data_IF_744196293463
#
_entry.id   IF_744196293463
#
_cell.length_a   1.000
_cell.length_b   1.000
_cell.length_c   1.000
_cell.angle_alpha   90.00
_cell.angle_beta   90.00
_cell.angle_gamma   90.00
#
_symmetry.space_group_name_H-M   'P 1'
#
loop_
_entity.id
_entity.type
_entity.pdbx_description
1 polymer ?
#
# COMPACT_ATOMS: atom_id res chain seq x y z
N UNK A 1 5.07 -14.58 7.03
CA UNK A 1 5.56 -13.22 6.97
C UNK A 1 4.83 -12.25 8.03
N UNK A 2 3.30 -12.45 8.35
CA UNK A 2 2.56 -11.83 9.39
C UNK A 2 2.73 -12.01 10.87
N UNK A 3 3.69 -13.24 11.02
CA UNK A 3 4.19 -13.55 12.98
C UNK A 3 5.54 -12.87 12.75
N UNK A 4 6.31 -13.14 11.96
CA UNK A 4 7.58 -12.14 12.31
C UNK A 4 7.33 -10.91 12.26
N UNK A 5 6.30 -9.85 11.64
CA UNK A 5 6.58 -8.91 12.34
C UNK A 5 5.88 -8.35 13.34
N UNK A 6 4.71 -9.50 14.05
CA UNK A 6 4.05 -9.11 15.49
C UNK A 6 5.52 -9.46 16.59
N UNK A 7 6.06 -10.12 16.65
CA UNK A 7 7.22 -10.95 16.84
C UNK A 7 8.54 -9.32 17.10
N UNK A 8 8.86 -9.08 16.22
CA UNK A 8 9.35 -7.72 15.73
C UNK A 8 8.95 -6.30 16.59
N UNK A 9 7.89 -6.79 16.48
CA UNK A 9 6.95 -5.63 17.07
C UNK A 9 6.86 -5.32 18.31
N UNK A 10 6.98 -6.32 19.55
CA UNK A 10 6.58 -7.07 20.76
C UNK A 10 8.06 -7.01 20.89
N UNK A 11 9.36 -7.46 20.67
CA UNK A 11 10.44 -7.25 20.98
C UNK A 11 11.33 -6.24 20.72
N UNK A 12 11.12 -5.71 19.50
CA UNK A 12 12.24 -4.21 19.14
C UNK A 12 11.20 -3.17 19.62
N UNK A 13 9.53 -3.15 19.84
CA UNK A 13 9.30 -1.65 20.20
C UNK A 13 8.69 -0.80 19.28
N UNK A 14 9.47 -1.79 17.57
CA UNK A 14 9.19 -0.92 16.51
C UNK A 14 9.49 -1.98 15.71
N UNK A 15 8.90 -1.85 14.10
CA UNK A 15 8.44 -2.54 12.95
C UNK A 15 10.29 -2.16 12.13
N UNK A 16 10.62 -1.45 12.38
CA UNK A 16 12.17 -0.27 11.47
C UNK A 16 12.71 -1.92 10.88
N UNK A 17 13.05 -2.68 12.25
CA UNK A 17 14.07 -3.98 11.24
C UNK A 17 13.64 -4.56 10.61
N UNK A 18 12.17 -4.63 10.43
CA UNK A 18 11.19 -5.75 9.21
C UNK A 18 10.70 -5.22 8.17
N UNK A 19 10.90 -4.03 7.89
CA UNK A 19 10.43 -2.94 6.60
C UNK A 19 10.90 -3.65 5.51
N UNK A 20 12.25 -4.37 5.14
CA UNK A 20 12.37 -4.94 3.99
C UNK A 20 12.01 -6.23 3.75
N UNK A 21 11.34 -6.73 4.55
CA UNK A 21 10.61 -7.83 4.05
C UNK A 21 8.90 -7.73 4.14
N UNK A 22 8.93 -6.33 4.17
CA UNK A 22 7.29 -6.02 3.34
C UNK A 22 7.18 -5.91 2.12
N UNK A 23 5.92 -6.03 1.57
CA UNK A 23 5.17 -5.38 -0.01
C UNK A 23 5.16 -4.09 -0.02
N UNK A 24 6.18 -3.41 -0.60
CA UNK A 24 6.61 -1.66 -1.19
C UNK A 24 5.08 -1.35 -1.23
N UNK A 25 4.77 0.16 -0.60
CA UNK A 25 3.70 1.00 -1.22
C UNK A 25 3.18 0.60 -2.94
N UNK A 26 4.81 0.78 -3.40
CA UNK A 26 4.12 0.56 -5.13
C UNK A 26 3.80 -0.69 -5.38
N UNK A 27 4.38 -1.82 -5.17
CA UNK A 27 3.81 -3.50 -5.13
C UNK A 27 2.72 -3.39 -5.15
N UNK A 28 1.86 -2.74 -3.65
CA UNK A 28 0.71 -3.03 -3.03
C UNK A 28 -0.17 -2.20 -4.42
N UNK A 29 -0.39 -0.95 -5.06
CA UNK A 29 -0.98 -0.63 -5.93
C UNK A 29 -0.86 -1.28 -7.32
N UNK A 30 0.37 -1.58 -7.85
CA UNK A 30 0.13 -3.09 -8.91
C UNK A 30 -0.78 -3.79 -8.34
N UNK A 31 -0.82 -4.83 -7.19
CA UNK A 31 -1.61 -5.68 -6.93
C UNK A 31 -3.02 -5.38 -6.42
N UNK A 32 -3.30 -4.40 -6.08
CA UNK A 32 -4.85 -3.74 -5.94
C UNK A 32 -5.66 -2.87 -7.08
N UNK A 33 -4.93 -2.78 -8.64
CA UNK A 33 -5.23 -1.84 -9.37
C UNK A 33 -5.74 -0.48 -9.31
N UNK A 34 -4.36 -0.06 -8.47
CA UNK A 34 -5.05 1.25 -8.16
C UNK A 34 -5.07 2.25 -9.28
N UNK A 35 -4.22 2.42 -10.15
CA UNK A 35 -4.48 3.33 -11.14
C UNK A 35 -5.51 3.13 -12.21
N UNK A 36 -5.96 2.34 -12.22
CA UNK A 36 -7.44 1.77 -12.98
C UNK A 36 -8.11 2.66 -12.08
N UNK A 37 -8.51 2.26 -10.75
CA UNK A 37 -9.30 3.27 -10.05
C UNK A 37 -9.58 5.05 -10.09
N UNK A 38 -7.87 5.01 -9.95
CA UNK A 38 -7.64 6.43 -9.98
C UNK A 38 -7.70 7.17 -11.93
N UNK A 39 -7.32 6.42 -12.62
CA UNK A 39 -7.67 6.86 -13.82
C UNK A 39 -9.65 7.06 -14.08
N UNK A 40 -10.26 5.95 -13.27
CA UNK A 40 -11.65 6.04 -13.78
C UNK A 40 -12.34 7.88 -13.02
N UNK A 41 -11.83 7.60 -12.01
CA UNK A 41 -12.17 8.64 -11.04
C UNK A 41 -11.81 10.08 -11.58
N UNK A 42 -10.70 10.45 -12.39
CA UNK A 42 -10.15 11.15 -13.35
C UNK A 42 -11.39 11.68 -14.47
N UNK A 43 -11.49 10.56 -14.92
CA UNK A 43 -12.57 10.85 -16.52
C UNK A 43 -13.75 11.12 -16.06
N UNK A 44 -14.44 10.46 -14.84
CA UNK A 44 -15.55 10.48 -14.32
C UNK A 44 -15.88 12.28 -13.93
N UNK A 45 -14.81 13.29 -13.43
CA UNK A 45 -14.31 14.38 -12.52
C UNK A 45 -14.12 14.94 -13.75
N UNK A 46 -13.31 14.89 -14.49
CA UNK A 46 -13.21 16.20 -15.93
C UNK A 46 -14.27 16.18 -16.34
N UNK A 47 -15.48 15.49 -17.06
CA UNK A 47 -16.38 15.44 -17.54
C UNK A 47 -17.53 16.52 -16.81
N UNK A 48 -17.34 16.44 -15.56
CA UNK A 48 -18.79 17.44 -14.46
C UNK A 48 -18.00 18.67 -14.73
N UNK A 49 -16.86 19.57 -14.80
CA UNK A 49 -16.18 20.25 -14.86
C UNK A 49 -16.10 20.91 -16.09
N UNK A 50 -17.34 20.65 -17.10
CA UNK A 50 -17.63 21.29 -18.65
C UNK A 50 -19.18 21.53 -18.67
#
# INVERSE_FOLDING_TARGET
>A
AAENVYGAIRRDGSQKNVIDSMQTRMELYDAIDYHTFEKKLDALFAQKKG
#
